data_IF_708943103169
#
_entry.id   IF_708943103169
#
_cell.length_a   1.000
_cell.length_b   1.000
_cell.length_c   1.000
_cell.angle_alpha   90.00
_cell.angle_beta   90.00
_cell.angle_gamma   90.00
#
_symmetry.space_group_name_H-M   'P 1'
#
loop_
_entity.id
_entity.type
_entity.pdbx_description
1 polymer ?
#
# COMPACT_ATOMS: atom_id res chain seq x y z
N UNK A 1 10.12 -20.54 -18.95
CA UNK A 1 9.59 -18.37 -18.59
C UNK A 1 8.57 -17.45 -19.02
N UNK A 2 7.78 -16.97 -18.75
CA UNK A 2 6.98 -15.90 -19.21
C UNK A 2 7.75 -15.46 -20.11
N UNK A 3 6.67 -15.11 -21.47
CA UNK A 3 7.45 -14.54 -22.76
C UNK A 3 6.82 -13.07 -22.17
N UNK A 4 7.87 -12.11 -22.52
CA UNK A 4 7.66 -10.97 -21.93
C UNK A 4 7.69 -9.62 -23.42
N UNK A 5 6.67 -8.81 -23.80
CA UNK A 5 7.04 -8.56 -25.11
C UNK A 5 7.04 -7.16 -24.08
N UNK A 6 8.18 -6.84 -24.95
CA UNK A 6 8.78 -4.80 -24.73
C UNK A 6 8.18 -3.87 -25.66
N UNK A 7 7.49 -2.71 -25.62
CA UNK A 7 7.45 -1.84 -26.46
C UNK A 7 8.44 -1.01 -26.79
N UNK A 8 9.48 -0.69 -27.56
CA UNK A 8 11.21 -0.14 -28.35
C UNK A 8 11.01 0.82 -27.05
N UNK A 9 10.25 1.79 -26.92
CA UNK A 9 10.81 2.34 -25.59
C UNK A 9 11.40 1.66 -24.46
N UNK A 10 10.69 0.71 -23.84
CA UNK A 10 11.00 0.05 -22.73
C UNK A 10 12.22 -0.63 -23.06
N UNK A 11 12.49 -1.32 -24.49
CA UNK A 11 13.81 -1.84 -24.89
C UNK A 11 14.78 -0.86 -24.64
N UNK A 12 14.77 0.25 -25.07
CA UNK A 12 15.91 1.43 -24.88
C UNK A 12 16.25 1.54 -23.18
N UNK A 13 15.16 2.04 -22.68
CA UNK A 13 15.17 2.54 -21.16
C UNK A 13 16.26 1.12 -20.38
N UNK A 14 15.79 -0.28 -20.87
CA UNK A 14 16.06 -1.67 -20.38
C UNK A 14 17.85 -1.93 -20.95
N UNK A 15 17.81 -1.00 -21.68
CA UNK A 15 18.87 -1.33 -22.74
C UNK A 15 20.25 -0.47 -22.13
N UNK A 16 19.51 0.66 -21.56
CA UNK A 16 20.27 2.08 -21.37
C UNK A 16 21.08 1.17 -19.58
N UNK A 17 19.77 0.68 -18.67
CA UNK A 17 19.97 0.37 -17.35
C UNK A 17 21.31 -0.78 -17.29
N UNK A 18 21.44 -1.95 -18.78
CA UNK A 18 22.30 -2.46 -18.83
C UNK A 18 23.63 -1.94 -19.15
N UNK A 19 23.67 -1.16 -20.00
CA UNK A 19 25.02 -0.64 -20.54
C UNK A 19 25.64 0.53 -19.42
N UNK A 20 25.00 1.27 -18.70
CA UNK A 20 25.28 1.54 -17.53
C UNK A 20 26.08 0.89 -16.17
N UNK A 21 25.81 -0.21 -16.28
CA UNK A 21 26.76 -1.51 -15.65
C UNK A 21 25.35 -1.37 -14.21
N UNK A 22 24.42 -0.86 -14.15
CA UNK A 22 23.39 -0.84 -13.43
C UNK A 22 22.40 -2.25 -13.19
N UNK A 23 22.72 -3.31 -14.15
CA UNK A 23 22.18 -4.50 -14.07
C UNK A 23 22.74 -5.26 -14.98
N UNK A 24 22.91 -6.53 -14.92
CA UNK A 24 23.76 -7.74 -15.57
C UNK A 24 22.63 -7.92 -16.89
N UNK A 25 21.09 -8.15 -17.00
CA UNK A 25 20.29 -8.91 -17.56
C UNK A 25 19.21 -8.10 -17.54
N UNK A 26 18.39 -7.89 -18.56
CA UNK A 26 16.67 -7.86 -18.80
C UNK A 26 15.97 -8.07 -17.53
N UNK A 27 16.23 -9.61 -17.13
CA UNK A 27 15.65 -10.32 -16.01
C UNK A 27 15.40 -9.44 -14.59
N UNK A 28 16.81 -9.07 -14.34
CA UNK A 28 16.91 -8.31 -13.56
C UNK A 28 16.30 -7.02 -13.41
N UNK A 29 16.56 -6.08 -14.25
CA UNK A 29 15.90 -5.22 -14.64
C UNK A 29 14.30 -5.39 -14.19
N UNK A 30 13.92 -6.15 -14.82
CA UNK A 30 12.00 -7.10 -14.29
C UNK A 30 12.11 -7.16 -13.23
N UNK A 31 12.96 -7.56 -12.40
CA UNK A 31 12.52 -8.08 -11.15
C UNK A 31 12.62 -7.35 -10.03
N UNK A 32 13.46 -6.06 -10.57
CA UNK A 32 13.59 -4.93 -9.77
C UNK A 32 12.35 -4.01 -9.89
N UNK A 33 11.69 -3.78 -11.14
CA UNK A 33 10.58 -3.38 -11.26
C UNK A 33 9.36 -3.87 -10.50
N UNK A 34 9.19 -5.04 -10.72
CA UNK A 34 8.40 -5.80 -9.94
C UNK A 34 8.27 -5.78 -8.67
N UNK A 35 9.74 -5.53 -8.03
CA UNK A 35 9.67 -5.25 -6.12
C UNK A 35 9.61 -3.85 -5.82
N UNK A 36 9.56 -2.92 -7.21
CA UNK A 36 8.66 -1.64 -6.86
C UNK A 36 7.45 -1.73 -7.04
N UNK A 37 6.81 -2.04 -7.69
CA UNK A 37 5.23 -2.11 -8.06
C UNK A 37 4.82 -2.92 -6.97
N UNK A 38 5.53 -4.34 -5.87
CA UNK A 38 5.01 -5.11 -4.77
C UNK A 38 5.08 -3.62 -3.53
N UNK A 39 6.03 -2.80 -3.69
CA UNK A 39 6.09 -2.04 -2.33
C UNK A 39 5.24 -1.09 -2.10
N UNK A 40 4.66 -0.29 -3.31
CA UNK A 40 3.63 0.34 -3.73
C UNK A 40 2.70 -0.35 -3.66
N UNK A 41 1.82 -1.39 -3.93
CA UNK A 41 0.90 -1.88 -3.67
C UNK A 41 1.11 -2.34 -2.26
N UNK A 42 1.84 -2.32 -1.60
CA UNK A 42 1.62 -2.99 -0.05
C UNK A 42 1.64 -1.47 0.55
N UNK A 43 2.49 -0.35 -0.16
CA UNK A 43 2.08 0.92 1.17
C UNK A 43 0.85 1.29 0.60
N UNK A 44 0.28 1.30 -0.33
CA UNK A 44 -1.06 1.79 -0.41
C UNK A 44 -2.16 1.43 0.70
N UNK A 45 -2.54 0.05 1.43
CA UNK A 45 -3.81 0.11 2.32
C UNK A 45 -3.09 0.95 3.42
N UNK A 46 -1.40 0.96 3.78
CA UNK A 46 -1.15 1.99 4.79
C UNK A 46 -1.77 3.53 4.31
N UNK A 47 -1.53 3.61 3.39
CA UNK A 47 -1.88 5.06 2.89
C UNK A 47 -3.30 5.25 2.71
N UNK A 48 -4.19 4.27 2.73
CA UNK A 48 -5.84 4.56 2.46
C UNK A 48 -5.97 4.53 3.72
N UNK A 49 -5.86 3.87 4.97
CA UNK A 49 -5.77 3.62 6.34
C UNK A 49 -5.61 5.46 7.08
N UNK A 50 -4.13 5.72 6.33
CA UNK A 50 -3.95 7.07 6.83
C UNK A 50 -4.89 8.42 6.91
N UNK A 51 -5.06 8.22 5.13
CA UNK A 51 -5.86 9.89 4.71
C UNK A 51 -7.45 9.15 5.81
N UNK A 52 -8.07 7.75 5.87
CA UNK A 52 -9.10 7.72 6.77
C UNK A 52 -9.23 8.63 8.31
N UNK A 53 -7.78 7.84 8.76
CA UNK A 53 -7.54 8.21 9.99
C UNK A 53 -7.03 10.12 10.08
N UNK A 54 -6.59 10.50 8.81
CA UNK A 54 -6.74 11.77 8.62
C UNK A 54 -8.48 12.27 8.96
N UNK A 55 -9.20 12.18 8.39
CA UNK A 55 -10.48 12.71 8.10
C UNK A 55 -11.23 12.40 9.69
N UNK A 56 -10.97 10.97 10.23
CA UNK A 56 -11.80 10.46 11.00
C UNK A 56 -11.38 11.85 12.78
N UNK A 57 -10.12 12.18 12.23
CA UNK A 57 -9.54 12.80 13.17
C UNK A 57 -9.57 14.33 13.04
N UNK A 58 -9.76 15.22 11.96
CA UNK A 58 -10.27 16.28 11.42
C UNK A 58 -11.90 16.90 11.72
N UNK A 59 -12.55 15.46 11.77
CA UNK A 59 -13.85 15.07 12.28
C UNK A 59 -14.26 15.23 13.90
N UNK A 60 -13.39 14.57 14.84
CA UNK A 60 -13.13 14.60 15.95
C UNK A 60 -12.78 16.15 16.95
N UNK A 61 -11.73 16.83 16.01
CA UNK A 61 -11.46 17.74 16.40
C UNK A 61 -12.05 19.29 15.98
N UNK A 62 -13.57 18.85 15.17
CA UNK A 62 -14.09 19.63 15.39
C UNK A 62 -15.52 19.46 16.03
N UNK A 63 -15.61 18.83 16.69
CA UNK A 63 -16.53 18.07 17.66
C UNK A 63 -17.12 17.05 17.25
N UNK A 64 -16.93 16.62 15.86
CA UNK A 64 -17.91 16.04 14.78
C UNK A 64 -17.79 14.41 15.76
N UNK A 65 -18.07 13.91 16.92
CA UNK A 65 -17.99 13.00 17.43
C UNK A 65 -18.92 12.43 18.56
N UNK A 66 -19.48 11.42 18.98
CA UNK A 66 -20.05 10.96 20.00
C UNK A 66 -19.60 10.18 21.03
N UNK A 67 -20.17 10.11 22.31
CA UNK A 67 -19.40 9.31 23.59
C UNK A 67 -20.01 7.51 23.54
N UNK A 68 -19.00 6.91 23.09
CA UNK A 68 -19.44 5.39 22.96
C UNK A 68 -19.11 4.97 24.18
N UNK A 69 -20.46 4.28 24.34
CA UNK A 69 -20.76 3.66 25.44
C UNK A 69 -20.76 1.61 25.27
N UNK A 70 -19.79 1.15 25.59
CA UNK A 70 -19.01 -0.20 25.29
C UNK A 70 -20.58 -0.89 26.00
N UNK A 71 -20.71 -0.94 26.93
CA UNK A 71 -21.76 -1.62 27.75
C UNK A 71 -22.84 -1.62 27.03
N UNK A 72 -23.76 -0.46 26.82
CA UNK A 72 -24.67 -0.09 25.73
C UNK A 72 -24.29 -0.70 24.41
N UNK A 73 -23.64 -0.83 23.81
CA UNK A 73 -23.44 -1.30 22.63
C UNK A 73 -23.20 -2.75 22.24
N UNK A 74 -22.61 -3.32 23.20
CA UNK A 74 -22.54 -4.83 23.58
C UNK A 74 -22.74 -5.56 25.11
N UNK A 75 -23.71 -5.11 25.10
CA UNK A 75 -24.42 -5.72 26.72
C UNK A 75 -23.95 -7.06 27.23
N UNK A 76 -24.23 -8.07 26.14
CA UNK A 76 -23.40 -9.69 26.28
C UNK A 76 -21.87 -9.87 26.88
N UNK A 77 -21.41 -8.99 26.05
CA UNK A 77 -19.91 -8.77 26.19
C UNK A 77 -19.41 -8.36 27.94
N UNK A 78 -20.30 -8.10 28.31
CA UNK A 78 -20.01 -7.53 30.04
C UNK A 78 -20.76 -8.39 30.83
N UNK A 79 -21.59 -9.36 30.42
CA UNK A 79 -22.88 -10.02 31.14
C UNK A 79 -22.27 -11.04 32.46
N UNK A 80 -21.01 -11.45 32.39
CA UNK A 80 -20.30 -12.14 33.53
C UNK A 80 -19.24 -11.35 34.64
N UNK A 81 -19.12 -9.79 34.76
CA UNK A 81 -18.52 -9.61 35.43
C UNK A 81 -18.62 -9.15 36.78
N UNK A 82 -20.45 -10.31 37.43
CA UNK A 82 -21.10 -9.60 38.58
C UNK A 82 -20.74 -10.46 39.72
#
# INVERSE_FOLDING_TARGET
MPNIHLTAPMQAYVQAQIASGAYANLSEVVRAGIRLLMEKDGARQFYALKAELEAAQAEAERGDFEVFDPRAFEPDAYAQET
#
